data_IF_510726009475
#
_entry.id   IF_510726009475
#
_cell.length_a   1.000
_cell.length_b   1.000
_cell.length_c   1.000
_cell.angle_alpha   90.00
_cell.angle_beta   90.00
_cell.angle_gamma   90.00
#
_symmetry.space_group_name_H-M   'P 1'
#
loop_
_entity.id
_entity.type
_entity.pdbx_description
1 polymer ?
#
# COMPACT_ATOMS: atom_id res chain seq x y z
N UNK A 1 5.22 8.93 4.23
CA UNK A 1 5.03 7.86 3.39
C UNK A 1 3.62 7.22 3.52
N UNK A 2 2.88 6.42 3.12
CA UNK A 2 1.62 5.76 3.55
C UNK A 2 1.19 4.34 3.13
N UNK A 3 1.62 3.42 4.57
CA UNK A 3 1.43 1.62 4.43
C UNK A 3 0.34 1.65 4.66
N UNK A 4 -1.16 1.99 4.72
CA UNK A 4 -2.12 1.48 5.51
C UNK A 4 -3.57 0.84 4.77
N UNK A 5 -4.53 0.69 5.98
CA UNK A 5 -5.69 -0.28 4.76
C UNK A 5 -5.59 -1.35 4.69
N UNK A 6 -4.74 -2.10 5.55
CA UNK A 6 -4.35 -3.54 5.53
C UNK A 6 -5.66 -4.26 5.86
N UNK A 7 -5.93 -3.57 7.35
CA UNK A 7 -6.96 -4.05 8.07
C UNK A 7 -7.88 -3.76 8.22
N UNK A 8 -8.53 -2.28 7.44
CA UNK A 8 -9.39 -2.05 6.47
C UNK A 8 -10.16 -2.95 5.55
N UNK A 9 -9.36 -3.42 4.59
CA UNK A 9 -10.01 -4.40 3.77
C UNK A 9 -10.23 -5.91 4.26
N UNK A 10 -9.85 -6.08 5.43
CA UNK A 10 -10.19 -7.54 6.48
C UNK A 10 -11.38 -7.01 6.87
N UNK A 11 -12.88 -6.60 6.17
CA UNK A 11 -13.62 -6.20 6.73
C UNK A 11 -15.16 -7.09 6.00
N UNK A 12 -16.03 -7.62 6.04
CA UNK A 12 -17.20 -8.26 5.22
C UNK A 12 -18.07 -6.77 4.35
N UNK A 13 -18.16 -5.85 4.89
CA UNK A 13 -18.07 -4.66 4.26
C UNK A 13 -17.25 -3.81 3.64
N UNK A 14 -16.18 -4.01 3.30
CA UNK A 14 -15.11 -3.36 2.65
C UNK A 14 -15.44 -2.79 1.42
N UNK A 15 -15.37 -1.88 1.14
CA UNK A 15 -15.90 -1.42 -0.39
C UNK A 15 -14.83 -0.42 -0.77
N UNK A 16 -13.86 -1.28 -2.17
CA UNK A 16 -12.85 -1.17 -2.77
C UNK A 16 -12.84 0.82 -2.76
N UNK A 17 -13.32 1.14 -3.26
CA UNK A 17 -13.15 2.69 -3.71
C UNK A 17 -13.27 3.45 -2.16
N UNK A 18 -14.25 3.19 -1.24
CA UNK A 18 -14.35 3.99 0.07
C UNK A 18 -12.80 3.91 0.68
N UNK A 19 -11.92 2.62 0.64
CA UNK A 19 -11.21 2.17 1.27
C UNK A 19 -9.99 3.13 0.54
N UNK A 20 -10.07 2.86 -0.96
CA UNK A 20 -8.84 3.93 -1.92
C UNK A 20 -9.24 5.74 -1.12
N UNK A 21 -10.17 6.12 -1.38
CA UNK A 21 -10.86 7.65 -0.86
C UNK A 21 -10.26 7.41 0.31
N UNK A 22 -10.41 6.91 1.15
CA UNK A 22 -10.03 7.06 2.71
C UNK A 22 -8.56 6.68 3.06
N UNK A 23 -7.55 6.48 2.28
CA UNK A 23 -6.34 6.39 2.02
C UNK A 23 -6.29 8.02 1.56
N UNK A 24 -6.71 7.87 0.72
CA UNK A 24 -6.49 9.68 0.17
C UNK A 24 -6.57 10.67 0.48
N UNK A 25 -7.80 10.41 1.35
CA UNK A 25 -8.08 11.89 2.39
C UNK A 25 -7.06 11.92 3.68
N UNK A 26 -6.95 10.90 3.82
CA UNK A 26 -5.40 10.95 5.11
C UNK A 26 -4.16 11.72 4.23
N UNK A 27 -3.84 11.34 2.97
CA UNK A 27 -2.59 11.52 2.06
C UNK A 27 -3.11 13.69 1.65
N UNK A 28 -4.46 14.04 1.43
CA UNK A 28 -4.59 15.18 1.27
C UNK A 28 -4.32 16.09 2.98
N UNK A 29 -5.07 15.14 3.59
CA UNK A 29 -4.89 15.85 5.05
C UNK A 29 -3.57 16.35 5.56
N UNK A 30 -2.80 15.12 5.41
CA UNK A 30 -0.67 15.12 5.18
C UNK A 30 -0.44 16.60 4.58
N UNK A 31 -0.68 16.64 2.73
CA UNK A 31 -0.43 17.61 2.38
C UNK A 31 -0.71 19.24 2.84
N UNK A 32 -2.18 19.35 2.99
CA UNK A 32 -2.88 20.85 3.08
C UNK A 32 -3.17 21.07 4.62
N UNK A 33 -3.03 19.96 5.63
CA UNK A 33 -3.54 19.95 6.80
C UNK A 33 -1.70 20.24 8.08
N UNK A 34 -1.07 19.58 6.85
CA UNK A 34 0.62 19.25 8.08
C UNK A 34 1.81 19.79 7.22
N UNK A 35 1.76 20.37 6.13
CA UNK A 35 2.12 21.09 5.07
C UNK A 35 3.21 20.11 4.32
N UNK A 36 2.94 19.11 4.52
CA UNK A 36 3.76 17.31 3.64
C UNK A 36 4.10 18.49 1.80
N UNK A 37 5.09 17.92 1.65
CA UNK A 37 5.54 18.84 0.02
C UNK A 37 4.40 17.43 -1.10
N UNK A 38 4.89 16.20 0.01
CA UNK A 38 4.41 14.67 -1.17
C UNK A 38 4.02 13.50 -0.19
N UNK A 39 3.58 13.02 -0.97
CA UNK A 39 2.84 11.95 -0.14
C UNK A 39 3.00 10.74 -1.22
N UNK A 40 4.02 9.44 -0.21
CA UNK A 40 4.00 8.31 -1.06
C UNK A 40 2.99 7.34 -0.07
N UNK A 41 1.88 6.93 -1.36
CA UNK A 41 0.59 5.85 -0.97
C UNK A 41 1.52 4.61 -1.77
N UNK A 42 1.97 3.60 -0.76
CA UNK A 42 2.19 2.34 -0.91
C UNK A 42 1.08 1.09 -1.11
N UNK A 43 1.78 0.38 -1.59
CA UNK A 43 1.08 -0.77 -2.08
C UNK A 43 0.32 -1.42 -0.97
N UNK A 44 -0.46 -1.76 -1.15
CA UNK A 44 -1.55 -2.76 -0.15
C UNK A 44 -1.10 -4.26 -0.19
N UNK A 45 -0.98 -4.80 0.50
CA UNK A 45 -0.18 -6.14 0.53
C UNK A 45 -1.37 -7.19 0.21
N UNK A 46 -1.17 -8.16 -0.53
CA UNK A 46 -1.80 -9.60 -0.37
C UNK A 46 -1.90 -10.24 1.24
N UNK A 47 -2.84 -10.90 1.31
CA UNK A 47 -2.87 -12.37 2.73
C UNK A 47 -3.15 -13.39 2.13
N UNK A 48 -2.40 -14.05 2.91
CA UNK A 48 -2.84 -15.97 2.75
C UNK A 48 -4.16 -16.41 3.59
N UNK A 49 -3.91 -15.18 4.78
CA UNK A 49 -5.07 -15.47 5.98
C UNK A 49 -5.81 -14.39 6.32
N UNK A 50 -6.70 -14.23 7.09
CA UNK A 50 -7.34 -13.12 7.35
C UNK A 50 -8.27 -13.55 8.73
N UNK A 51 -8.84 -12.41 9.43
CA UNK A 51 -9.32 -12.92 10.26
C UNK A 51 -11.23 -12.68 10.35
N UNK A 52 -11.90 -11.89 8.99
CA UNK A 52 -12.67 -11.48 9.28
C UNK A 52 -13.91 -11.20 7.60
N UNK A 53 -13.13 -11.99 7.16
CA UNK A 53 -13.32 -12.69 5.67
C UNK A 53 -12.48 -13.58 4.92
N UNK A 54 -13.02 -14.00 3.83
CA UNK A 54 -12.17 -15.03 3.18
C UNK A 54 -10.81 -13.96 2.30
N UNK A 55 -9.62 -14.99 2.30
CA UNK A 55 -8.61 -14.17 1.89
C UNK A 55 -9.09 -14.25 -0.06
N UNK A 56 -9.37 -14.89 -0.58
CA UNK A 56 -10.13 -14.77 -2.07
C UNK A 56 -10.37 -13.02 -1.59
N UNK A 57 -11.59 -12.89 -0.99
CA UNK A 57 -12.92 -11.81 -0.59
C UNK A 57 -11.73 -10.20 -0.19
N UNK A 58 -10.56 -10.75 0.35
CA UNK A 58 -9.93 -9.61 0.63
C UNK A 58 -8.74 -9.15 -0.25
N UNK A 59 -8.08 -10.35 -1.26
CA UNK A 59 -7.22 -10.05 -2.09
C UNK A 59 -7.67 -9.43 -2.99
N UNK A 60 -9.27 -9.74 -3.38
CA UNK A 60 -9.62 -9.15 -4.52
C UNK A 60 -10.06 -7.47 -4.20
N UNK A 61 -10.43 -7.40 -3.00
CA UNK A 61 -10.54 -5.61 -2.22
C UNK A 61 -9.36 -4.82 -2.80
N UNK A 62 -8.09 -5.53 -1.79
CA UNK A 62 -6.85 -4.63 -1.82
C UNK A 62 -6.48 -4.83 -3.18
N UNK A 63 -6.63 -5.54 -4.52
CA UNK A 63 -6.30 -5.30 -5.86
C UNK A 63 -7.02 -4.29 -6.56
N UNK A 64 -8.94 -4.12 -5.99
CA UNK A 64 -9.11 -3.29 -6.87
C UNK A 64 -9.13 -1.63 -6.11
N UNK A 65 -8.57 -1.63 -5.05
CA UNK A 65 -8.30 -0.49 -3.98
C UNK A 65 -6.67 -0.21 -4.52
N UNK A 66 -5.85 -1.26 -4.92
CA UNK A 66 -4.44 -0.39 -5.29
C UNK A 66 -4.92 -0.28 -7.14
N UNK A 67 -5.22 -1.04 -7.48
CA UNK A 67 -6.36 -0.13 -8.82
C UNK A 67 -6.68 1.15 -9.04
N UNK A 68 -7.74 1.41 -7.97
CA UNK A 68 -7.88 2.51 -7.77
C UNK A 68 -7.34 3.87 -7.20
N UNK A 69 -6.44 3.38 -6.37
CA UNK A 69 -5.56 4.60 -5.97
C UNK A 69 -4.80 5.05 -6.76
N UNK A 70 -3.80 3.66 -7.75
CA UNK A 70 -3.07 4.68 -9.02
C UNK A 70 -3.61 5.40 -9.86
N UNK A 71 -4.85 5.23 -10.31
CA UNK A 71 -5.50 6.09 -11.09
C UNK A 71 -6.16 7.04 -10.38
N UNK A 72 -6.26 7.06 -9.38
CA UNK A 72 -6.87 8.61 -8.96
C UNK A 72 -5.49 9.29 -8.77
N UNK A 73 -4.24 8.87 -8.46
CA UNK A 73 -2.72 9.41 -8.17
C UNK A 73 -1.77 10.08 -9.60
N UNK A 74 -2.46 8.83 -10.61
CA UNK A 74 -2.24 8.85 -12.43
C UNK A 74 -1.35 10.68 -12.52
N UNK A 75 -2.36 11.64 -12.33
CA UNK A 75 -1.57 12.69 -12.75
C UNK A 75 -1.54 13.85 -12.11
N UNK A 76 -1.30 13.19 -10.79
CA UNK A 76 -0.91 13.66 -9.38
C UNK A 76 0.46 14.30 -9.70
N UNK A 77 1.16 15.87 -9.22
CA UNK A 77 2.34 15.84 -8.94
C UNK A 77 2.76 15.59 -6.99
N UNK A 78 1.81 15.64 -6.50
CA UNK A 78 2.56 15.77 -4.78
C UNK A 78 2.08 14.48 -4.26
N UNK A 79 1.22 13.60 -5.15
CA UNK A 79 0.83 12.10 -4.27
C UNK A 79 1.58 11.44 -5.47
N UNK A 80 2.07 10.19 -5.01
CA UNK A 80 2.70 9.44 -5.84
C UNK A 80 2.10 7.82 -5.27
N UNK A 81 1.35 6.76 -6.19
CA UNK A 81 1.51 4.92 -6.14
C UNK A 81 2.55 4.92 -5.83
N UNK A 82 3.01 3.98 -5.08
CA UNK A 82 4.27 3.32 -5.33
C UNK A 82 3.84 1.49 -4.85
N UNK A 83 4.54 0.92 -6.12
CA UNK A 83 4.18 -0.34 -6.60
C UNK A 83 5.54 -1.65 -5.92
N UNK A 84 5.20 -2.42 -4.72
CA UNK A 84 6.04 -3.09 -4.12
C UNK A 84 6.66 -4.14 -5.41
N UNK A 85 7.75 -3.85 -6.02
CA UNK A 85 8.30 -4.88 -6.49
C UNK A 85 8.98 -6.14 -6.10
N UNK A 86 8.35 -7.65 -6.71
CA UNK A 86 9.22 -8.70 -5.98
C UNK A 86 8.71 -8.72 -5.25
N UNK A 87 7.60 -8.49 -4.12
CA UNK A 87 7.44 -8.99 -2.79
C UNK A 87 6.24 -9.90 -3.41
N UNK A 88 4.99 -9.50 -3.95
CA UNK A 88 4.10 -10.65 -4.66
C UNK A 88 4.16 -11.74 -5.66
N UNK A 89 5.54 -11.87 -5.84
CA UNK A 89 6.52 -12.76 -7.32
C UNK A 89 7.45 -13.04 -6.12
N UNK A 90 7.76 -13.14 -5.39
CA UNK A 90 9.10 -14.03 -4.58
C UNK A 90 9.15 -15.23 -4.90
N UNK A 91 10.49 -15.96 -5.16
CA UNK A 91 10.38 -17.03 -5.20
C UNK A 91 10.52 -18.29 -3.65
N UNK A 92 11.28 -17.41 -2.80
CA UNK A 92 11.33 -17.88 -0.85
C UNK A 92 9.98 -17.02 -0.52
N UNK A 93 9.19 -17.86 0.32
CA UNK A 93 8.51 -17.69 1.26
C UNK A 93 8.73 -16.00 1.42
N UNK A 94 7.30 -15.29 1.85
CA UNK A 94 8.10 -13.85 2.17
C UNK A 94 7.05 -13.44 3.52
N UNK A 95 6.29 -13.97 3.55
CA UNK A 95 5.05 -14.06 4.98
C UNK A 95 5.57 -14.60 5.73
N UNK A 96 4.89 -14.41 7.14
CA UNK A 96 5.16 -15.57 8.31
C UNK A 96 3.93 -16.66 8.33
N UNK A 97 4.06 -17.31 8.93
CA UNK A 97 3.08 -18.43 9.11
C UNK A 97 1.73 -18.18 9.44
N UNK A 98 1.38 -16.76 10.02
CA UNK A 98 0.03 -16.06 10.12
C UNK A 98 -0.38 -15.96 8.45
N UNK A 99 0.13 -15.98 7.41
CA UNK A 99 -0.30 -15.37 6.29
C UNK A 99 -0.45 -14.01 6.13
N UNK A 100 0.10 -13.11 7.22
CA UNK A 100 -0.28 -11.38 7.09
C UNK A 100 0.68 -11.18 7.27
N UNK A 101 1.66 -10.94 7.76
CA UNK A 101 2.86 -9.64 8.40
C UNK A 101 4.06 -10.68 7.29
N UNK A 102 5.26 -10.26 6.92
CA UNK A 102 5.98 -10.31 6.62
C UNK A 102 7.02 -10.98 7.23
N UNK A 103 7.59 -11.74 6.83
CA UNK A 103 8.89 -12.47 7.87
C UNK A 103 10.15 -11.44 7.75
N UNK A 104 10.84 -12.46 8.52
CA UNK A 104 12.41 -11.29 8.68
C UNK A 104 13.50 -12.15 7.73
N UNK A 105 13.26 -13.21 7.38
CA UNK A 105 14.26 -13.64 6.34
C UNK A 105 14.95 -13.19 4.80
N UNK A 106 13.12 -12.83 4.53
CA UNK A 106 12.92 -12.52 2.90
C UNK A 106 12.00 -11.53 2.90
N UNK A 107 10.73 -11.37 3.34
CA UNK A 107 9.49 -10.37 3.76
C UNK A 107 9.96 -9.01 3.79
N UNK A 108 10.55 -8.77 5.03
CA UNK A 108 11.13 -7.47 5.79
C UNK A 108 12.25 -6.95 4.75
N UNK A 109 13.44 -7.83 4.31
CA UNK A 109 14.63 -7.25 3.52
C UNK A 109 14.17 -6.77 2.27
N UNK A 110 12.82 -7.61 1.60
CA UNK A 110 12.23 -7.22 0.11
C UNK A 110 11.37 -5.77 0.75
N UNK A 111 11.03 -5.77 1.49
CA UNK A 111 10.17 -4.77 1.58
C UNK A 111 10.83 -3.38 2.17
N UNK A 112 11.77 -3.05 2.81
CA UNK A 112 12.54 -2.22 2.95
C UNK A 112 13.28 -2.08 2.35
N UNK A 113 14.04 -2.69 1.37
CA UNK A 113 14.59 -2.19 -0.08
C UNK A 113 13.16 -1.61 -1.20
N UNK A 114 11.91 -2.23 -1.23
CA UNK A 114 11.07 -1.56 -1.86
C UNK A 114 11.00 0.10 -1.42
N UNK A 115 10.65 0.05 0.11
CA UNK A 115 10.54 1.37 0.64
C UNK A 115 11.72 2.19 0.48
N UNK A 116 12.89 1.64 0.53
CA UNK A 116 14.23 2.59 -0.28
C UNK A 116 13.99 3.30 -1.42
N UNK A 117 13.05 2.13 -2.30
CA UNK A 117 12.97 3.22 -3.77
C UNK A 117 11.82 4.13 -3.63
N UNK A 118 10.88 3.59 -2.57
CA UNK A 118 9.60 5.10 -2.12
C UNK A 118 10.17 5.99 -2.16
N UNK A 119 11.34 6.24 -1.42
CA UNK A 119 11.82 7.41 -0.66
C UNK A 119 12.28 8.33 -1.54
N UNK A 120 13.09 7.42 -2.16
CA UNK A 120 14.07 7.54 -3.55
C UNK A 120 13.09 8.82 -4.47
N UNK A 121 12.76 7.76 -4.96
CA UNK A 121 11.42 8.67 -5.88
C UNK A 121 10.36 9.85 -5.49
N UNK A 122 9.98 9.75 -3.86
CA UNK A 122 9.31 11.03 -3.19
C UNK A 122 10.21 12.13 -3.26
N UNK A 123 11.53 11.91 -3.28
CA UNK A 123 12.89 13.21 -2.85
C UNK A 123 13.10 13.39 -3.67
N UNK A 124 13.11 13.30 -5.33
CA UNK A 124 13.53 13.69 -6.16
C UNK A 124 11.85 14.26 -6.64
N UNK A 125 10.61 14.68 -6.19
CA UNK A 125 9.71 15.13 -6.38
C UNK A 125 9.49 16.80 -5.65
N UNK A 126 10.17 16.40 -4.73
CA UNK A 126 10.32 17.59 -3.50
C UNK A 126 11.77 18.61 -4.32
N UNK A 127 12.28 17.88 -4.74
CA UNK A 127 13.11 18.93 -5.06
C UNK A 127 12.97 19.65 -6.73
N UNK A 128 12.06 19.54 -6.88
CA UNK A 128 11.38 20.60 -8.37
C UNK A 128 10.64 21.55 -7.72
#
# INVERSE_FOLDING_TARGET
>A
MLQIGGNDADNPTAEPRRLAVNILSIAEWLLHGCGVLHVVVMQLLPRRRTRRVSPIHYNNTVRRANQLIKGMVMDRQDITYHKHKGLKESPNDVLCHDGVHLNESHGLPKYVRSVRGAVIVGSRRVGR
#
